data_IF_977155386298
#
_entry.id   IF_977155386298
#
_cell.length_a   1.000
_cell.length_b   1.000
_cell.length_c   1.000
_cell.angle_alpha   90.00
_cell.angle_beta   90.00
_cell.angle_gamma   90.00
#
_symmetry.space_group_name_H-M   'P 1'
#
loop_
_entity.id
_entity.type
_entity.pdbx_description
1 polymer ?
#
# COMPACT_ATOMS: atom_id res chain seq x y z
N UNK A 1 0.78 -7.89 -44.67
CA UNK A 1 0.28 -8.30 -42.81
C UNK A 1 0.03 -9.60 -42.68
N UNK A 2 1.20 -10.40 -41.50
CA UNK A 2 0.72 -11.91 -41.50
C UNK A 2 -0.32 -11.88 -40.54
N UNK A 3 -1.19 -12.89 -41.56
CA UNK A 3 -2.68 -13.43 -40.65
C UNK A 3 -2.31 -13.59 -39.23
N UNK A 4 -3.12 -12.97 -38.19
CA UNK A 4 -3.20 -13.24 -36.95
C UNK A 4 -3.52 -14.85 -36.52
N UNK A 5 -2.68 -16.15 -36.37
CA UNK A 5 -3.58 -17.21 -35.72
C UNK A 5 -4.34 -17.41 -35.20
N UNK A 6 -5.57 -17.69 -35.72
CA UNK A 6 -7.29 -17.83 -34.95
C UNK A 6 -7.12 -18.35 -33.92
N UNK A 7 -6.25 -19.29 -33.70
CA UNK A 7 -6.16 -20.27 -32.32
C UNK A 7 -5.70 -19.28 -31.03
N UNK A 8 -4.97 -17.98 -31.50
CA UNK A 8 -4.79 -17.47 -30.09
C UNK A 8 -5.93 -16.56 -30.26
N UNK A 9 -6.91 -16.39 -29.25
CA UNK A 9 -7.70 -16.01 -28.93
C UNK A 9 -7.81 -15.11 -27.69
N UNK A 10 -8.54 -14.00 -27.43
CA UNK A 10 -8.15 -13.03 -26.42
C UNK A 10 -8.49 -14.33 -25.12
N UNK A 11 -9.70 -14.98 -24.71
CA UNK A 11 -10.55 -15.47 -23.73
C UNK A 11 -9.21 -16.64 -23.85
N UNK A 12 -8.59 -17.37 -24.07
CA UNK A 12 -7.39 -18.03 -23.89
C UNK A 12 -6.12 -17.12 -23.05
N UNK A 13 -5.62 -16.52 -23.61
CA UNK A 13 -4.34 -15.36 -23.19
C UNK A 13 -5.73 -15.19 -21.63
N UNK A 14 -6.57 -14.22 -21.59
CA UNK A 14 -7.20 -14.13 -20.25
C UNK A 14 -7.22 -15.52 -19.44
N UNK A 15 -7.34 -16.43 -19.77
CA UNK A 15 -8.09 -17.70 -18.81
C UNK A 15 -6.61 -17.95 -18.48
N UNK A 16 -5.65 -18.46 -19.24
CA UNK A 16 -4.38 -18.59 -18.63
C UNK A 16 -3.85 -17.45 -17.62
N UNK A 17 -3.76 -16.30 -17.77
CA UNK A 17 -3.82 -15.52 -16.61
C UNK A 17 -3.98 -15.81 -15.28
N UNK A 18 -5.89 -15.45 -15.51
CA UNK A 18 -6.99 -16.11 -14.67
C UNK A 18 -5.98 -16.99 -13.43
N UNK A 19 -6.05 -18.62 -14.23
CA UNK A 19 -5.39 -19.45 -13.60
C UNK A 19 -4.03 -19.49 -13.25
N UNK A 20 -3.05 -18.97 -13.96
CA UNK A 20 -1.96 -18.53 -13.57
C UNK A 20 -1.54 -17.81 -12.38
N UNK A 21 -2.64 -16.85 -12.06
CA UNK A 21 -2.52 -15.86 -10.57
C UNK A 21 -3.25 -16.78 -9.61
N UNK A 22 -4.47 -17.41 -9.72
CA UNK A 22 -5.41 -18.54 -8.75
C UNK A 22 -4.34 -19.43 -8.36
N UNK A 23 -2.76 -20.25 -9.07
CA UNK A 23 -2.49 -20.96 -8.85
C UNK A 23 -3.30 -22.83 -9.32
N UNK A 24 -4.41 -22.36 -10.08
CA UNK A 24 -5.15 -23.55 -10.24
C UNK A 24 -4.19 -24.24 -11.34
N UNK A 25 -3.40 -23.90 -12.45
CA UNK A 25 -2.83 -24.16 -13.16
C UNK A 25 -3.38 -25.19 -14.37
N UNK A 26 -4.79 -24.94 -14.95
CA UNK A 26 -5.24 -25.24 -15.98
C UNK A 26 -5.68 -24.46 -17.13
N UNK A 27 -5.28 -25.16 -18.59
CA UNK A 27 -5.43 -24.39 -19.52
C UNK A 27 -6.07 -24.79 -20.60
N UNK A 28 -6.31 -24.11 -21.67
CA UNK A 28 -7.37 -24.59 -22.56
C UNK A 28 -6.88 -25.20 -24.01
N UNK A 29 -5.37 -24.70 -23.95
CA UNK A 29 -4.33 -25.97 -24.72
C UNK A 29 -4.07 -24.91 -25.94
N UNK A 30 -3.55 -25.27 -26.85
CA UNK A 30 -3.57 -25.44 -28.43
C UNK A 30 -3.87 -26.54 -29.47
N UNK A 31 -4.83 -26.07 -30.29
CA UNK A 31 -5.09 -27.10 -31.60
C UNK A 31 -3.70 -28.04 -31.46
N UNK A 32 -3.81 -29.29 -31.96
CA UNK A 32 -2.83 -30.18 -32.52
C UNK A 32 -1.49 -30.16 -31.76
N UNK A 33 -1.49 -29.84 -30.05
CA UNK A 33 -0.70 -29.85 -29.46
C UNK A 33 -1.38 -30.88 -28.21
N UNK A 34 -0.60 -31.02 -26.99
CA UNK A 34 -1.44 -31.56 -25.71
C UNK A 34 -0.63 -31.17 -24.68
N UNK A 35 -0.36 -29.45 -25.21
CA UNK A 35 0.52 -29.09 -24.72
C UNK A 35 -0.13 -27.84 -23.85
N UNK A 36 0.23 -27.03 -22.64
CA UNK A 36 -0.52 -25.78 -22.31
C UNK A 36 -0.75 -24.66 -23.27
N UNK A 37 -1.45 -24.16 -23.62
CA UNK A 37 -1.06 -22.93 -24.10
C UNK A 37 0.02 -21.74 -23.99
N UNK A 38 0.47 -21.89 -22.85
CA UNK A 38 1.61 -20.85 -22.47
C UNK A 38 2.45 -21.43 -23.17
N UNK A 39 2.53 -23.02 -23.59
CA UNK A 39 3.96 -23.33 -24.20
C UNK A 39 4.25 -22.81 -25.63
N UNK A 40 2.83 -22.26 -26.42
CA UNK A 40 3.19 -21.12 -27.53
C UNK A 40 3.16 -20.15 -27.27
N UNK A 41 3.30 -19.38 -26.30
CA UNK A 41 3.37 -18.15 -26.16
C UNK A 41 4.64 -17.89 -26.12
N UNK A 42 5.73 -16.41 -26.66
CA UNK A 42 6.68 -15.76 -26.57
C UNK A 42 7.62 -16.37 -25.52
N UNK A 43 8.68 -15.99 -25.45
CA UNK A 43 9.50 -16.45 -24.45
C UNK A 43 9.84 -15.13 -23.54
N UNK A 44 9.17 -14.30 -23.93
CA UNK A 44 9.03 -12.81 -22.53
C UNK A 44 7.80 -13.02 -22.54
N UNK A 45 6.52 -13.54 -22.55
CA UNK A 45 5.61 -14.08 -22.20
C UNK A 45 4.94 -14.99 -20.88
N UNK A 46 6.32 -15.64 -21.23
CA UNK A 46 6.09 -16.93 -20.18
C UNK A 46 7.00 -16.24 -19.07
N UNK A 47 7.78 -15.38 -19.11
CA UNK A 47 8.51 -14.47 -18.05
C UNK A 47 7.23 -13.96 -17.01
N UNK A 48 6.48 -13.15 -17.48
CA UNK A 48 5.40 -12.82 -17.36
C UNK A 48 4.44 -13.52 -16.49
N UNK A 49 4.00 -14.95 -17.20
CA UNK A 49 3.43 -15.67 -16.83
C UNK A 49 3.53 -16.51 -15.29
N UNK A 50 4.93 -16.57 -15.14
CA UNK A 50 5.61 -16.78 -14.46
C UNK A 50 5.68 -16.39 -13.20
N UNK A 51 5.85 -14.74 -13.26
CA UNK A 51 5.47 -13.69 -12.44
C UNK A 51 4.26 -13.33 -11.77
N UNK A 52 3.14 -14.00 -12.48
CA UNK A 52 1.38 -14.04 -12.46
C UNK A 52 1.75 -14.86 -11.24
N UNK A 53 1.77 -15.98 -11.54
CA UNK A 53 2.16 -17.14 -10.47
C UNK A 53 2.51 -17.24 -9.23
N UNK A 54 3.98 -16.27 -9.33
CA UNK A 54 4.14 -16.04 -8.22
C UNK A 54 3.87 -14.92 -7.37
N UNK A 55 2.94 -13.85 -8.07
CA UNK A 55 1.96 -12.65 -7.44
C UNK A 55 0.86 -13.54 -6.68
N UNK A 56 0.36 -14.58 -7.66
CA UNK A 56 -0.65 -15.52 -7.27
C UNK A 56 -0.96 -15.95 -5.97
N UNK A 57 0.80 -16.52 -5.45
CA UNK A 57 1.33 -17.10 -4.31
C UNK A 57 1.61 -16.65 -3.60
N UNK A 58 1.82 -15.05 -3.32
CA UNK A 58 2.23 -14.05 -2.51
C UNK A 58 1.07 -12.99 -2.41
N UNK A 59 -0.11 -13.40 -2.01
CA UNK A 59 -1.04 -12.68 -1.50
C UNK A 59 -1.09 -12.18 -0.63
N UNK A 60 0.18 -12.20 0.37
CA UNK A 60 0.61 -11.55 1.22
C UNK A 60 1.33 -10.47 1.28
N UNK A 61 2.27 -10.57 0.32
CA UNK A 61 2.91 -9.27 -0.14
C UNK A 61 2.65 -8.25 -0.51
N UNK A 62 1.19 -8.01 -1.33
CA UNK A 62 0.45 -6.79 -1.59
C UNK A 62 -0.22 -6.31 -0.46
N UNK A 63 -0.59 -7.15 0.75
CA UNK A 63 -0.82 -6.89 2.22
C UNK A 63 0.20 -5.66 2.95
N UNK A 64 1.64 -5.69 2.40
CA UNK A 64 2.62 -4.56 2.99
C UNK A 64 2.89 -3.29 2.22
N UNK A 65 2.06 -3.53 0.54
CA UNK A 65 1.86 -2.13 0.23
C UNK A 65 0.60 -1.69 0.48
N UNK A 66 -0.59 -2.13 1.43
CA UNK A 66 -1.65 -1.56 1.74
C UNK A 66 -1.28 -0.89 3.12
N UNK A 67 0.02 -0.91 3.53
CA UNK A 67 0.42 -0.11 4.67
C UNK A 67 0.52 1.36 4.05
N UNK A 68 0.57 1.64 2.91
CA UNK A 68 0.56 3.02 2.83
C UNK A 68 -0.80 3.42 3.09
N UNK A 69 -1.77 3.16 3.35
CA UNK A 69 -3.33 3.69 3.66
C UNK A 69 -3.29 3.80 5.31
N UNK A 70 -2.17 2.91 5.67
CA UNK A 70 -1.97 3.06 6.79
C UNK A 70 -1.22 3.99 7.52
N UNK A 71 -0.33 4.69 6.19
CA UNK A 71 0.62 5.88 6.43
C UNK A 71 -0.43 7.30 6.77
N UNK A 72 -1.36 7.06 6.25
CA UNK A 72 -2.26 8.25 6.75
C UNK A 72 -2.75 8.54 7.88
N UNK A 73 -3.19 6.75 8.52
CA UNK A 73 -3.96 7.11 9.39
C UNK A 73 -2.62 6.83 10.43
N UNK A 74 -1.47 6.61 10.40
CA UNK A 74 -0.71 6.95 11.36
C UNK A 74 -0.13 8.35 11.46
N UNK A 75 0.08 8.63 10.04
CA UNK A 75 0.54 10.65 10.12
C UNK A 75 -0.88 11.48 11.01
N UNK A 76 -2.00 11.29 10.86
CA UNK A 76 -2.84 11.77 11.51
C UNK A 76 -2.91 11.84 13.29
N UNK A 77 -2.50 11.02 13.50
CA UNK A 77 -2.05 10.15 14.85
C UNK A 77 -1.02 10.83 15.58
N UNK A 78 -0.22 10.51 14.61
CA UNK A 78 0.70 11.64 15.21
C UNK A 78 0.91 12.71 15.98
N UNK A 79 0.15 13.46 14.59
CA UNK A 79 -0.16 14.55 14.45
C UNK A 79 -1.21 15.24 15.23
N UNK A 80 -1.77 14.62 15.35
CA UNK A 80 -3.01 14.93 17.18
C UNK A 80 -2.41 14.95 18.36
N UNK A 81 -1.35 14.10 18.28
CA UNK A 81 -0.52 13.55 19.54
C UNK A 81 0.60 14.90 19.84
N UNK A 82 1.19 15.29 18.52
CA UNK A 82 1.92 16.49 18.60
C UNK A 82 1.30 17.78 18.90
N UNK A 83 -0.10 18.11 18.39
CA UNK A 83 -1.19 18.77 18.46
C UNK A 83 -1.52 19.12 20.24
N UNK A 84 -1.76 17.97 20.80
CA UNK A 84 -1.83 18.16 22.31
C UNK A 84 -0.53 18.64 23.04
N UNK A 85 0.64 18.13 22.56
CA UNK A 85 1.84 18.22 23.18
C UNK A 85 2.07 19.95 23.58
N UNK A 86 1.60 20.61 21.78
CA UNK A 86 2.17 21.96 21.80
C UNK A 86 0.52 22.63 23.13
N UNK A 87 -0.44 22.58 22.90
CA UNK A 87 -1.59 23.09 23.57
C UNK A 87 -1.29 22.62 25.11
N UNK A 88 -0.36 21.78 25.55
CA UNK A 88 -0.19 21.56 27.06
C UNK A 88 0.55 22.59 27.62
N UNK A 89 1.70 22.72 26.55
CA UNK A 89 2.56 23.60 26.50
C UNK A 89 2.54 25.32 26.89
N UNK A 90 1.59 25.12 25.66
CA UNK A 90 0.72 26.83 25.96
C UNK A 90 0.00 27.03 27.20
N UNK A 91 -0.74 25.92 27.66
CA UNK A 91 -1.18 26.26 29.30
C UNK A 91 -0.45 26.13 30.27
N UNK A 92 0.64 25.30 29.99
CA UNK A 92 1.80 25.65 31.17
C UNK A 92 2.74 26.59 31.36
N UNK A 93 2.52 27.33 29.92
CA UNK A 93 3.52 28.88 30.48
C UNK A 93 2.87 30.04 30.51
N UNK A 94 1.26 29.98 29.96
CA UNK A 94 0.63 31.05 30.73
C UNK A 94 0.26 30.68 31.90
N UNK A 95 0.39 29.41 32.59
CA UNK A 95 -0.23 29.81 33.97
C UNK A 95 1.42 30.45 34.71
N UNK A 96 3.14 29.61 34.44
CA UNK A 96 4.01 30.38 34.75
C UNK A 96 4.04 32.08 34.72
N UNK A 97 3.16 32.29 33.55
CA UNK A 97 3.66 33.98 33.52
C UNK A 97 2.50 34.20 34.60
N UNK A 98 1.57 33.90 34.76
CA UNK A 98 0.40 34.51 35.45
C UNK A 98 0.87 34.47 36.89
N UNK A 99 1.66 33.02 37.01
CA UNK A 99 2.09 32.89 38.85
C UNK A 99 3.47 33.79 38.66
N UNK A 100 4.07 33.98 38.37
CA UNK A 100 5.70 35.14 38.07
C UNK A 100 4.74 36.87 37.67
N UNK A 101 3.98 37.02 37.00
CA UNK A 101 3.33 38.25 37.69
C UNK A 101 2.53 38.48 38.79
N UNK A 102 1.94 37.72 39.04
CA UNK A 102 1.61 38.03 40.49
C UNK A 102 2.09 38.00 41.52
N UNK A 103 3.51 37.24 41.19
CA UNK A 103 4.85 37.26 42.47
C UNK A 103 5.13 38.33 42.38
N UNK A 104 5.26 38.61 41.08
CA UNK A 104 5.86 40.44 40.68
C UNK A 104 4.81 41.62 41.70
N UNK A 105 3.72 41.85 41.05
CA UNK A 105 2.53 42.34 41.94
C UNK A 105 2.73 42.45 43.60
N UNK A 106 2.39 41.19 44.11
CA UNK A 106 2.58 40.84 45.80
C UNK A 106 4.19 41.48 45.77
N UNK A 107 5.04 41.97 45.19
CA UNK A 107 6.70 41.99 45.65
C UNK A 107 6.78 43.88 45.22
N UNK A 108 6.05 43.96 44.00
CA UNK A 108 5.82 45.46 44.67
C UNK A 108 4.85 46.32 45.36
N UNK A 109 4.16 45.35 46.16
CA UNK A 109 2.94 45.96 46.99
C UNK A 109 3.27 46.05 48.47
N UNK A 110 4.41 45.27 48.88
CA UNK A 110 4.70 45.00 50.10
C UNK A 110 5.61 46.52 50.74
N UNK A 111 6.11 46.81 48.98
CA UNK A 111 7.75 47.51 49.43
C UNK A 111 7.18 49.55 49.04
N UNK A 112 6.04 49.52 49.66
CA UNK A 112 5.78 51.23 50.21
C UNK A 112 5.03 51.08 51.26
#
# INVERSE_FOLDING_TARGET
MSPANPDITLLKIIFEIISAFGGVGMSLGYPDKTTSFASILSSRSKIILIATMLMGRHRGLLASMKDQEVIEYSAVNILARRREDYILQYHKSGTREGVVKEESDDFITVHF
#
